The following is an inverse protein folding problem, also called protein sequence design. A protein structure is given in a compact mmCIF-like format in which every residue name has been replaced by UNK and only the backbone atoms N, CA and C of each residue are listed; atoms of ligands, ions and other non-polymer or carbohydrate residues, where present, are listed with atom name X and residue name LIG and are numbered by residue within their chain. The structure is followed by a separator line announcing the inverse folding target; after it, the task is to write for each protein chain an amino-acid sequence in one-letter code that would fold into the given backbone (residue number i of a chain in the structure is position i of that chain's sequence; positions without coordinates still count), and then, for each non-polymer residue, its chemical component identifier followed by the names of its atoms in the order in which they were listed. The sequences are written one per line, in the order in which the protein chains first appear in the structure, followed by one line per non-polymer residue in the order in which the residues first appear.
data_IF_544976391176
#
_entry.id   IF_544976391176
#
_cell.length_a   1.000
_cell.length_b   1.000
_cell.length_c   1.000
_cell.angle_alpha   90.00
_cell.angle_beta   90.00
_cell.angle_gamma   90.00
#
_symmetry.space_group_name_H-M   'P 1'
#
loop_
_entity.id
_entity.type
_entity.pdbx_description
1 polymer ?
#
# COMPACT_ATOMS: atom_id res chain seq x y z
N UNK A 1 65.98 6.75 11.89
CA UNK A 1 64.70 6.24 13.13
C UNK A 1 64.26 7.30 13.70
N UNK A 2 62.75 7.46 13.70
CA UNK A 2 62.21 8.78 13.97
C UNK A 2 61.60 7.84 15.58
N UNK A 3 61.82 8.20 16.90
CA UNK A 3 61.45 7.66 17.87
C UNK A 3 59.76 8.66 18.36
N UNK A 4 59.22 8.07 18.47
CA UNK A 4 57.80 8.63 18.69
C UNK A 4 57.50 8.74 19.83
N UNK A 5 56.98 9.69 20.78
CA UNK A 5 57.07 9.96 22.01
C UNK A 5 55.71 9.29 22.60
N UNK A 6 55.83 8.06 23.29
CA UNK A 6 55.18 7.35 23.95
C UNK A 6 53.56 8.35 24.64
N UNK A 7 53.90 9.72 24.85
CA UNK A 7 53.33 10.35 25.71
C UNK A 7 52.03 10.81 24.75
N UNK A 8 52.40 10.99 23.48
CA UNK A 8 51.27 11.32 22.13
C UNK A 8 50.80 9.92 21.90
N UNK A 9 51.37 9.28 21.82
CA UNK A 9 50.63 7.52 21.43
C UNK A 9 48.87 7.41 22.52
N UNK A 10 49.72 8.17 23.99
CA UNK A 10 48.51 7.71 25.04
C UNK A 10 47.56 9.08 24.87
N UNK A 11 47.61 9.68 24.31
CA UNK A 11 46.88 10.89 24.16
C UNK A 11 45.71 11.09 23.13
N UNK A 12 46.40 10.42 21.98
CA UNK A 12 45.20 9.59 20.54
C UNK A 12 44.28 8.39 21.19
N UNK A 13 44.48 7.73 21.96
CA UNK A 13 44.03 6.69 22.26
C UNK A 13 42.72 6.96 23.43
N UNK A 14 42.93 7.85 23.99
CA UNK A 14 42.00 8.45 25.13
C UNK A 14 40.93 9.15 24.14
N UNK A 15 40.74 9.78 23.13
CA UNK A 15 39.53 10.42 22.46
C UNK A 15 39.31 9.34 21.22
N UNK A 16 39.08 8.05 21.51
CA UNK A 16 38.21 6.71 21.35
C UNK A 16 36.60 7.22 22.13
N UNK A 17 36.36 8.45 21.62
CA UNK A 17 34.81 8.68 22.24
C UNK A 17 33.77 7.58 21.73
N UNK A 18 33.15 6.78 23.24
CA UNK A 18 32.12 6.45 23.04
C UNK A 18 31.43 6.83 22.07
N UNK A 19 31.33 6.40 20.52
CA UNK A 19 29.79 6.46 19.85
C UNK A 19 28.51 6.31 20.47
N UNK A 20 28.21 6.73 21.28
CA UNK A 20 26.63 6.39 21.71
C UNK A 20 25.95 6.45 20.55
N UNK A 21 25.06 5.54 20.69
CA UNK A 21 24.52 4.44 19.53
C UNK A 21 23.70 5.75 19.09
N UNK A 22 23.50 6.68 18.11
CA UNK A 22 22.49 7.44 17.48
C UNK A 22 21.15 6.66 17.75
N UNK A 23 19.92 7.00 18.55
CA UNK A 23 19.08 6.71 18.32
C UNK A 23 18.41 6.90 17.72
N UNK A 24 18.42 6.24 16.53
CA UNK A 24 17.49 6.40 15.29
C UNK A 24 16.24 5.84 16.43
N UNK A 25 15.71 7.44 16.63
CA UNK A 25 14.31 7.55 16.60
C UNK A 25 13.48 7.43 15.31
N UNK A 26 12.73 6.23 15.07
CA UNK A 26 12.51 6.05 14.11
C UNK A 26 10.79 7.10 14.07
N UNK A 27 11.30 8.10 13.09
CA UNK A 27 10.23 8.99 13.36
C UNK A 27 9.02 8.49 12.75
N UNK A 28 7.48 8.14 13.67
CA UNK A 28 6.66 7.41 13.18
C UNK A 28 6.14 8.28 11.52
N UNK A 29 6.11 7.89 10.87
CA UNK A 29 5.74 8.32 9.79
C UNK A 29 4.42 8.98 9.96
N UNK A 30 4.50 10.50 9.60
CA UNK A 30 3.23 11.36 9.67
C UNK A 30 2.00 10.88 9.00
N UNK A 31 0.89 10.45 9.23
CA UNK A 31 -0.12 10.15 8.23
C UNK A 31 -0.76 11.13 8.23
N UNK A 32 -1.19 11.83 7.00
CA UNK A 32 -1.84 12.74 6.43
C UNK A 32 -3.44 12.02 6.84
N UNK A 33 -4.33 12.69 7.65
CA UNK A 33 -6.00 12.22 7.60
C UNK A 33 -6.39 12.32 6.51
N UNK A 34 -6.69 11.84 5.53
CA UNK A 34 -6.91 12.12 3.87
C UNK A 34 -8.59 11.51 4.17
N UNK A 35 -9.15 12.39 3.13
CA UNK A 35 -11.29 12.05 3.32
C UNK A 35 -10.78 11.46 1.65
N UNK A 36 -11.32 10.55 1.09
CA UNK A 36 -11.37 10.09 -0.15
C UNK A 36 -12.95 10.33 -0.44
N UNK A 37 -12.90 10.87 -1.45
CA UNK A 37 -14.05 10.43 -2.35
C UNK A 37 -14.01 10.23 -3.73
N UNK A 38 -15.44 9.79 -4.55
CA UNK A 38 -15.87 9.53 -6.15
C UNK A 38 -14.97 9.85 -6.90
N UNK A 39 -14.43 11.57 -6.14
CA UNK A 39 -13.80 12.21 -7.24
C UNK A 39 -12.25 12.49 -6.92
N UNK A 40 -11.37 11.63 -6.15
CA UNK A 40 -10.27 11.76 -5.58
C UNK A 40 -9.32 11.17 -6.98
N UNK A 41 -7.98 11.26 -7.21
CA UNK A 41 -7.14 11.02 -8.11
C UNK A 41 -6.31 10.00 -7.25
N UNK A 42 -6.40 8.48 -7.71
CA UNK A 42 -6.01 7.77 -6.93
C UNK A 42 -4.26 7.55 -7.45
N UNK A 43 -3.80 8.50 -8.65
CA UNK A 43 -2.89 8.33 -8.77
C UNK A 43 -1.47 9.53 -7.85
N UNK A 44 -2.44 10.95 -7.80
CA UNK A 44 -1.65 11.57 -6.78
C UNK A 44 -1.17 11.71 -5.17
N UNK A 45 -2.48 11.12 -4.77
CA UNK A 45 -2.92 10.63 -3.66
C UNK A 45 -2.75 9.16 -3.11
N UNK A 46 -1.49 9.19 -3.41
CA UNK A 46 -0.72 7.82 -2.70
C UNK A 46 -0.61 7.56 -1.56
N UNK A 47 -1.06 5.70 -1.17
CA UNK A 47 -0.57 5.89 0.72
C UNK A 47 1.25 5.90 0.67
N UNK A 48 0.82 6.65 1.85
CA UNK A 48 2.36 6.50 2.25
C UNK A 48 3.05 5.61 3.46
N UNK A 49 2.41 5.09 3.91
CA UNK A 49 2.69 3.41 4.89
C UNK A 49 3.00 2.54 4.63
N UNK A 50 3.56 1.76 5.82
CA UNK A 50 4.03 0.37 5.68
C UNK A 50 3.22 -0.63 4.93
N UNK A 51 3.73 -2.04 4.67
CA UNK A 51 3.27 -3.03 4.18
C UNK A 51 2.77 -3.72 5.54
N UNK A 52 3.68 -3.16 6.49
CA UNK A 52 2.62 -3.81 7.68
C UNK A 52 1.07 -3.17 8.30
N UNK A 53 1.32 -2.24 7.91
CA UNK A 53 -0.07 -1.26 8.29
C UNK A 53 -1.15 -1.86 7.09
N UNK A 54 -0.78 -1.85 6.32
CA UNK A 54 -1.76 -2.51 5.39
C UNK A 54 -2.49 -4.01 6.01
N UNK A 55 -1.07 -4.71 6.07
CA UNK A 55 -1.35 -6.04 7.01
C UNK A 55 -2.17 -6.32 8.37
N UNK A 56 -2.05 -5.24 8.49
CA UNK A 56 -2.87 -5.07 10.25
C UNK A 56 -4.02 -5.12 9.61
N UNK A 57 -4.54 -4.12 8.38
CA UNK A 57 -6.02 -4.22 7.66
C UNK A 57 -6.63 -5.54 6.99
N UNK A 58 -5.57 -6.27 7.10
CA UNK A 58 -5.71 -7.61 6.01
C UNK A 58 -5.93 -8.95 6.56
N UNK A 59 -5.84 -8.76 8.50
CA UNK A 59 -5.24 -9.78 9.34
C UNK A 59 -6.44 -10.72 9.65
N UNK A 60 -7.29 -10.76 9.88
CA UNK A 60 -8.73 -11.06 9.39
C UNK A 60 -9.33 -11.29 8.59
N UNK A 61 -8.60 -11.61 7.15
CA UNK A 61 -9.18 -11.66 5.79
C UNK A 61 -8.42 -12.80 4.98
N UNK A 62 -8.53 -13.20 3.82
CA UNK A 62 -7.99 -14.67 2.49
C UNK A 62 -6.72 -13.65 2.68
N UNK A 63 -6.27 -12.40 2.92
CA UNK A 63 -5.53 -11.67 2.06
C UNK A 63 -4.61 -11.61 2.73
N UNK A 64 -4.98 -12.06 4.37
CA UNK A 64 -3.60 -11.77 5.19
C UNK A 64 -2.26 -12.09 4.95
N UNK A 65 -1.48 -10.63 5.32
CA UNK A 65 -0.08 -10.99 4.67
C UNK A 65 0.53 -10.82 3.17
N UNK A 66 -0.83 -9.98 2.43
CA UNK A 66 -0.39 -9.09 0.60
C UNK A 66 -0.13 -7.79 1.29
N UNK A 67 0.15 -7.27 2.48
CA UNK A 67 0.36 -5.67 2.45
C UNK A 67 1.42 -5.50 1.53
N UNK A 68 2.57 -6.22 1.49
CA UNK A 68 3.68 -6.13 0.82
C UNK A 68 3.23 -6.13 -1.20
N UNK A 69 2.32 -6.79 -1.35
CA UNK A 69 1.47 -6.97 -2.95
C UNK A 69 0.77 -5.90 -3.16
N UNK A 70 0.21 -4.74 -2.35
CA UNK A 70 -0.75 -3.90 -2.57
C UNK A 70 0.52 -2.83 -2.60
N UNK A 71 1.33 -2.54 -1.78
CA UNK A 71 2.33 -1.59 -1.92
C UNK A 71 3.64 -2.14 -2.94
N UNK A 72 4.09 -2.79 -3.01
CA UNK A 72 4.56 -3.21 -4.36
C UNK A 72 3.72 -2.92 -5.98
N UNK A 73 2.32 -2.81 -5.99
CA UNK A 73 1.74 -2.74 -6.92
C UNK A 73 1.18 -1.32 -7.69
N UNK A 74 1.32 -0.91 -5.65
CA UNK A 74 1.41 1.25 -5.75
C UNK A 74 2.46 1.10 -6.38
N UNK A 75 3.54 0.74 -6.10
CA UNK A 75 5.14 1.76 -6.26
C UNK A 75 5.46 1.54 -7.78
N UNK A 76 4.80 0.18 -8.30
CA UNK A 76 4.90 0.14 -9.34
C UNK A 76 4.04 0.32 -10.59
N UNK A 77 3.01 0.73 -10.37
CA UNK A 77 2.03 1.13 -11.55
C UNK A 77 1.80 2.38 -11.00
N UNK A 78 2.09 3.29 -9.87
CA UNK A 78 1.49 4.67 -9.43
C UNK A 78 -0.12 4.60 -8.80
N UNK A 79 -0.67 3.78 -8.91
CA UNK A 79 -1.99 3.55 -7.67
C UNK A 79 -1.97 3.57 -6.30
N UNK A 80 -2.69 4.04 -5.97
CA UNK A 80 -2.17 4.11 -4.49
C UNK A 80 -2.96 2.82 -3.72
N UNK A 81 -1.95 2.70 -3.02
CA UNK A 81 -2.56 1.03 -2.78
C UNK A 81 -4.25 0.74 -1.82
N UNK A 82 -4.93 1.97 -1.00
CA UNK A 82 -5.99 1.45 -0.27
C UNK A 82 -7.04 1.99 -1.58
N UNK A 83 -6.83 1.88 -2.49
CA UNK A 83 -7.72 2.07 -4.09
C UNK A 83 -7.74 0.68 -4.54
N UNK A 84 -6.83 0.09 -4.72
CA UNK A 84 -6.17 -1.57 -4.98
C UNK A 84 -7.28 -2.12 -3.99
N UNK A 85 -6.51 -2.10 -3.02
CA UNK A 85 -7.63 -3.08 -1.56
C UNK A 85 -9.06 -2.72 -1.47
N UNK A 86 -9.37 -1.95 -2.01
CA UNK A 86 -11.18 -1.38 -1.83
C UNK A 86 -11.63 -1.83 -3.16
N UNK A 87 -10.89 -1.99 -4.24
CA UNK A 87 -11.05 -3.27 -5.36
C UNK A 87 -11.35 -4.80 -4.42
N UNK A 88 -10.42 -4.92 -4.12
CA UNK A 88 -10.61 -6.28 -3.52
C UNK A 88 -11.73 -6.55 -2.54
N UNK A 89 -11.56 -5.22 -1.72
CA UNK A 89 -12.61 -5.58 -1.19
C UNK A 89 -14.54 -6.16 -1.49
N UNK A 90 -14.59 -4.86 -2.45
CA UNK A 90 -16.13 -4.47 -3.05
C UNK A 90 -16.27 -5.74 -4.36
N UNK A 91 -15.35 -6.65 -4.86
CA UNK A 91 -15.13 -7.55 -5.64
C UNK A 91 -15.79 -8.99 -4.85
N UNK A 92 -14.71 -9.09 -4.11
CA UNK A 92 -15.12 -10.23 -2.98
C UNK A 92 -14.67 -10.81 -1.74
N UNK A 93 -14.89 -9.47 -1.04
CA UNK A 93 -14.73 -9.37 0.20
C UNK A 93 -13.42 -9.81 1.07
N UNK A 94 -12.19 -9.09 0.38
CA UNK A 94 -10.96 -9.73 0.40
C UNK A 94 -10.29 -10.92 0.35
N UNK A 95 -11.56 -11.65 -0.47
CA UNK A 95 -11.40 -12.84 -0.89
C UNK A 95 -12.05 -13.83 -0.41
N UNK A 96 -13.24 -13.57 0.11
CA UNK A 96 -14.01 -14.73 1.64
C UNK A 96 -15.55 -15.03 -0.01
N UNK A 97 -15.75 -14.40 -0.90
CA UNK A 97 -16.65 -14.44 -2.18
C UNK A 97 -15.88 -14.49 -3.63
N UNK A 98 -14.85 -15.07 -3.94
CA UNK A 98 -14.57 -15.21 -5.43
C UNK A 98 -15.44 -15.10 -6.22
N UNK A 99 -15.59 -14.59 -7.03
CA UNK A 99 -16.44 -14.36 -7.80
C UNK A 99 -16.62 -15.17 -8.99
N UNK A 100 -15.01 -16.24 -9.28
CA UNK A 100 -14.98 -17.14 -10.46
C UNK A 100 -14.25 -18.47 -9.74
N UNK A 101 -14.53 -19.54 -10.52
CA UNK A 101 -13.58 -20.94 -9.78
C UNK A 101 -12.40 -20.68 -9.62
N UNK A 102 -11.96 -19.36 -9.89
CA UNK A 102 -10.50 -19.65 -9.22
C UNK A 102 -10.02 -18.79 -7.94
N UNK A 103 -9.86 -19.37 -6.73
CA UNK A 103 -9.57 -18.54 -5.83
C UNK A 103 -8.74 -17.59 -5.25
N UNK A 104 -7.99 -17.17 -6.39
CA UNK A 104 -6.86 -16.38 -6.18
C UNK A 104 -7.42 -15.14 -6.67
N UNK A 105 -8.72 -15.41 -7.54
CA UNK A 105 -9.46 -14.30 -8.58
C UNK A 105 -10.18 -12.83 -7.41
N UNK A 106 -9.46 -12.16 -6.88
CA UNK A 106 -10.01 -11.19 -5.67
C UNK A 106 -10.38 -10.48 -6.24
N UNK A 107 -10.36 -9.50 -7.38
CA UNK A 107 -10.81 -8.95 -7.93
C UNK A 107 -11.68 -8.66 -9.51
N UNK A 108 -12.14 -10.66 -9.34
CA UNK A 108 -13.08 -10.35 -10.43
C UNK A 108 -12.64 -10.30 -12.02
N UNK A 109 -11.69 -10.18 -12.23
CA UNK A 109 -11.49 -9.96 -13.21
C UNK A 109 -11.86 -11.84 -14.40
N UNK A 110 -12.45 -11.57 -15.41
CA UNK A 110 -12.76 -12.08 -16.48
C UNK A 110 -12.11 -13.12 -17.22
N UNK A 111 -11.86 -13.82 -17.40
CA UNK A 111 -10.69 -15.26 -18.36
C UNK A 111 -9.55 -15.23 -17.18
N UNK A 112 -9.10 -14.42 -15.95
CA UNK A 112 -8.08 -14.93 -15.28
C UNK A 112 -7.83 -15.63 -14.66
N UNK A 113 -6.54 -16.21 -14.25
CA UNK A 113 -6.26 -17.53 -13.33
C UNK A 113 -5.29 -17.23 -12.92
N UNK A 114 -4.96 -16.00 -11.95
CA UNK A 114 -4.21 -16.00 -11.06
C UNK A 114 -3.36 -17.01 -10.54
N UNK A 115 -1.73 -17.12 -10.68
CA UNK A 115 -1.37 -18.38 -9.65
C UNK A 115 -1.54 -18.32 -8.55
N UNK A 116 -1.65 -17.15 -7.55
CA UNK A 116 -1.30 -16.88 -6.37
C UNK A 116 -2.35 -15.12 -5.90
N UNK A 117 -2.14 -14.66 -4.50
CA UNK A 117 -2.76 -13.44 -4.60
C UNK A 117 -2.12 -12.40 -4.96
N UNK A 118 -0.70 -12.38 -4.54
CA UNK A 118 -0.01 -11.38 -5.11
C UNK A 118 -0.15 -11.36 -6.85
N UNK A 119 0.42 -12.58 -7.28
CA UNK A 119 -0.03 -12.38 -8.88
C UNK A 119 -1.22 -11.03 -9.49
N UNK A 120 -2.66 -11.78 -8.80
CA UNK A 120 -3.41 -11.05 -9.06
C UNK A 120 -3.53 -9.44 -8.74
N UNK A 121 -2.93 -8.80 -7.62
CA UNK A 121 -3.00 -8.23 -7.28
C UNK A 121 -2.17 -6.78 -8.20
N UNK A 122 -0.96 -7.74 -8.17
CA UNK A 122 -0.18 -7.00 -9.86
C UNK A 122 -1.03 -6.99 -10.94
N UNK A 123 -1.65 -8.27 -11.15
CA UNK A 123 -2.39 -8.03 -12.47
C UNK A 123 -3.35 -6.97 -12.83
N UNK A 124 -3.91 -6.42 -11.53
CA UNK A 124 -4.99 -5.39 -11.21
C UNK A 124 -4.42 -4.35 -11.24
N UNK A 125 -3.36 -4.06 -10.92
CA UNK A 125 -2.43 -2.75 -10.74
C UNK A 125 -1.95 -2.45 -12.17
N UNK A 126 -1.83 -3.43 -12.82
CA UNK A 126 -1.26 -3.65 -14.55
C UNK A 126 -2.25 -3.20 -15.27
N UNK A 127 -3.07 -3.88 -15.43
CA UNK A 127 -4.63 -3.65 -16.29
C UNK A 127 -5.29 -2.44 -15.69
N UNK A 128 -4.82 -1.83 -14.32
CA UNK A 128 -5.66 -0.16 -14.30
C UNK A 128 -4.55 0.71 -14.81
N UNK A 129 -3.26 0.55 -14.70
CA UNK A 129 -2.44 1.53 -15.28
C UNK A 129 -2.63 2.10 -16.67
N UNK A 130 -2.49 0.25 -17.42
CA UNK A 130 -2.76 0.17 -19.38
C UNK A 130 -3.75 0.65 -19.78
N UNK A 131 -4.97 0.46 -19.02
CA UNK A 131 -6.28 0.60 -19.46
C UNK A 131 -7.04 1.74 -19.47
N UNK A 132 -6.87 2.43 -17.70
CA UNK A 132 -6.94 3.77 -17.39
C UNK A 132 -6.25 5.03 -17.29
N UNK A 133 -5.25 4.70 -16.09
CA UNK A 133 -4.57 5.93 -16.30
C UNK A 133 -3.69 6.31 -17.55
N UNK A 134 -3.44 5.64 -17.86
CA UNK A 134 -2.22 6.30 -19.42
C UNK A 134 -3.41 6.54 -20.06
N UNK A 135 -4.49 6.50 -20.02
CA UNK A 135 -5.88 7.34 -20.85
C UNK A 135 -6.42 8.32 -20.08
N UNK A 136 -6.29 8.86 -19.28
CA UNK A 136 -6.60 10.08 -18.44
C UNK A 136 -7.62 9.68 -17.23
N UNK A 137 -7.59 8.21 -16.88
CA UNK A 137 -8.72 7.95 -16.39
C UNK A 137 -8.42 7.77 -14.91
N UNK A 138 -8.06 8.92 -14.37
CA UNK A 138 -7.02 9.10 -12.76
C UNK A 138 -8.22 9.21 -11.55
N UNK A 139 -9.14 9.15 -11.50
CA UNK A 139 -10.43 9.36 -10.63
C UNK A 139 -10.83 8.57 -10.36
N UNK A 140 -11.64 7.95 -9.08
CA UNK A 140 -12.53 6.62 -9.09
C UNK A 140 -13.97 6.50 -9.61
N UNK A 141 -14.41 7.74 -9.87
CA UNK A 141 -15.26 7.80 -11.00
C UNK A 141 -15.63 7.63 -11.89
N UNK A 142 -14.38 8.41 -12.78
CA UNK A 142 -13.41 8.04 -13.97
C UNK A 142 -13.58 6.72 -14.47
N UNK A 143 -12.49 6.48 -13.49
CA UNK A 143 -12.33 4.53 -13.45
C UNK A 143 -13.67 3.72 -13.63
N UNK A 144 -14.72 3.99 -13.27
CA UNK A 144 -16.11 3.60 -12.93
C UNK A 144 -16.24 3.56 -14.30
N UNK A 145 -16.47 4.24 -15.04
CA UNK A 145 -16.91 4.37 -16.55
C UNK A 145 -16.62 3.08 -17.39
N UNK A 146 -15.88 2.89 -17.20
CA UNK A 146 -15.10 1.70 -17.94
C UNK A 146 -15.11 0.32 -17.06
N UNK A 147 -14.93 0.18 -15.53
CA UNK A 147 -14.35 -0.81 -15.14
C UNK A 147 -15.69 -1.83 -14.95
N UNK A 148 -16.76 -0.94 -14.57
CA UNK A 148 -18.33 -1.22 -13.53
C UNK A 148 -19.36 -0.20 -14.38
N UNK A 149 -19.43 -0.14 -15.36
CA UNK A 149 -20.21 0.62 -15.82
C UNK A 149 -21.62 0.92 -15.18
N UNK A 150 -22.33 -0.12 -15.24
CA UNK A 150 -23.47 -0.26 -14.74
C UNK A 150 -24.05 -0.29 -13.34
N UNK A 151 -22.83 -0.25 -12.14
CA UNK A 151 -22.78 -0.43 -10.92
C UNK A 151 -22.27 1.41 -10.64
N UNK A 152 -23.48 2.46 -10.56
CA UNK A 152 -23.56 3.62 -10.11
C UNK A 152 -22.57 3.91 -8.75
N UNK A 153 -23.07 2.78 -7.55
CA UNK A 153 -22.95 3.39 -6.44
C UNK A 153 -21.16 3.22 -6.66
N UNK A 154 -20.49 2.17 -6.75
CA UNK A 154 -18.99 1.70 -6.94
C UNK A 154 -18.18 2.55 -6.54
N UNK A 155 -18.28 3.78 -6.84
CA UNK A 155 -17.63 4.90 -7.07
C UNK A 155 -17.36 5.32 -5.13
N UNK A 156 -18.37 4.97 -4.74
CA UNK A 156 -18.97 5.52 -3.25
C UNK A 156 -18.77 4.74 -2.14
N UNK A 157 -19.14 3.10 -2.57
CA UNK A 157 -18.68 1.83 -2.05
C UNK A 157 -16.81 2.04 -1.93
N UNK A 158 -16.59 2.19 -2.98
CA UNK A 158 -14.72 2.54 -2.94
C UNK A 158 -13.88 3.54 -2.07
N UNK A 159 -14.63 4.85 -2.56
CA UNK A 159 -13.98 5.79 -1.71
C UNK A 159 -14.25 5.57 0.37
N UNK A 160 -15.60 5.12 0.57
CA UNK A 160 -16.04 4.51 2.14
C UNK A 160 -15.07 3.32 2.30
N UNK A 161 -14.72 2.47 1.56
CA UNK A 161 -13.54 1.60 2.13
C UNK A 161 -12.44 1.85 2.36
N UNK A 162 -11.60 2.78 1.24
CA UNK A 162 -10.35 3.69 1.53
C UNK A 162 -10.63 4.63 2.49
N UNK A 163 -11.52 5.48 3.25
CA UNK A 163 -11.48 6.08 4.32
C UNK A 163 -11.68 5.07 5.45
N UNK A 164 -12.67 3.92 5.46
CA UNK A 164 -12.20 2.72 6.45
C UNK A 164 -11.05 2.51 6.92
N UNK A 165 -10.28 1.44 5.62
CA UNK A 165 -8.64 1.62 5.73
C UNK A 165 -7.71 2.88 6.41
N UNK A 166 -8.12 4.00 5.93
CA UNK A 166 -7.46 4.81 6.76
C UNK A 166 -7.73 5.51 7.70
N UNK A 167 -8.65 5.38 7.97
CA UNK A 167 -9.37 5.38 9.61
C UNK A 167 -8.71 4.06 10.45
N UNK A 168 -8.93 3.02 10.31
CA UNK A 168 -8.58 1.66 10.98
C UNK A 168 -6.58 2.00 11.02
N UNK A 169 -5.89 2.34 10.01
CA UNK A 169 -4.55 2.07 10.37
C UNK A 169 -3.92 3.47 10.79
N UNK A 170 -5.25 4.74 11.25
CA UNK A 170 -4.83 5.71 12.69
C UNK A 170 -5.36 5.60 13.87
N UNK A 171 -6.03 4.62 13.74
CA UNK A 171 -6.21 3.65 15.12
C UNK A 171 -5.22 3.11 15.87
N UNK A 172 -4.67 1.98 14.68
CA UNK A 172 -3.24 1.10 15.05
C UNK A 172 -1.94 2.11 15.53
N UNK A 173 -2.50 3.11 14.72
CA UNK A 173 -1.02 3.72 15.09
C UNK A 173 -0.75 4.39 16.51
N UNK A 174 -2.34 4.90 17.16
CA UNK A 174 -2.49 5.76 18.06
C UNK A 174 -2.24 4.29 19.39
N UNK A 175 -2.08 3.13 19.35
CA UNK A 175 -2.28 2.43 20.70
C UNK A 175 -0.74 2.12 20.47
#
# INVERSE_FOLDING_TARGET
MVHYDDKIIQQMTKKADVCEPVSTRVQKPMYFNFSYSPNTNVTTKLFEGTAEDLDKCLEKTKLKGQGRAFLDAQNKYGINALFLMSIAKVESGYGAKPKTYCKYNVVGAVGQKPTSYAACIDSLGRNLNKNYVTKGHTTIARIRDKYCNSNKVWPKLIAEEMNNLNNQIHRNLSM
#
